data_IF_676973276780
#
_entry.id   IF_676973276780
#
_cell.length_a   1.000
_cell.length_b   1.000
_cell.length_c   1.000
_cell.angle_alpha   90.00
_cell.angle_beta   90.00
_cell.angle_gamma   90.00
#
_symmetry.space_group_name_H-M   'P 1'
#
loop_
_entity.id
_entity.type
_entity.pdbx_description
1 polymer ?
#
# COMPACT_ATOMS: atom_id res chain seq x y z
N UNK A 1 -17.33 36.99 -4.03
CA UNK A 1 -17.47 35.72 -3.32
C UNK A 1 -18.26 34.42 -3.68
N UNK A 2 -19.51 34.63 -3.04
CA UNK A 2 -20.33 33.15 -3.76
C UNK A 2 -20.54 33.28 -5.61
N UNK A 3 -20.59 34.36 -6.37
CA UNK A 3 -20.46 34.53 -7.74
C UNK A 3 -18.93 33.99 -8.29
N UNK A 4 -18.01 34.19 -8.15
CA UNK A 4 -16.58 34.25 -8.48
C UNK A 4 -16.27 32.48 -8.28
N UNK A 5 -16.97 31.77 -7.72
CA UNK A 5 -16.87 30.17 -7.83
C UNK A 5 -17.49 29.66 -8.68
N UNK A 6 -16.20 28.78 -9.38
CA UNK A 6 -16.64 27.82 -10.79
C UNK A 6 -17.76 26.93 -10.11
N UNK A 7 -18.83 26.69 -9.56
CA UNK A 7 -20.06 25.48 -9.31
C UNK A 7 -19.94 24.78 -10.17
N UNK A 8 -20.32 25.12 -11.57
CA UNK A 8 -20.34 23.92 -12.24
C UNK A 8 -19.32 22.87 -12.48
N UNK A 9 -18.09 23.62 -12.34
CA UNK A 9 -16.64 22.87 -12.57
C UNK A 9 -16.42 21.89 -11.08
N UNK A 10 -16.84 22.28 -10.16
CA UNK A 10 -17.11 21.71 -8.48
C UNK A 10 -17.96 20.93 -8.26
N UNK A 11 -19.32 21.09 -9.23
CA UNK A 11 -19.94 20.03 -8.69
C UNK A 11 -20.48 18.83 -9.74
N UNK A 12 -19.90 19.25 -10.86
CA UNK A 12 -20.48 18.19 -12.02
C UNK A 12 -19.23 18.38 -12.93
N UNK A 13 -18.51 18.72 -13.17
CA UNK A 13 -16.97 18.67 -13.78
C UNK A 13 -16.28 16.90 -13.52
N UNK A 14 -15.72 16.19 -14.41
CA UNK A 14 -15.15 15.09 -13.89
C UNK A 14 -13.69 15.48 -14.06
N UNK A 15 -12.77 15.14 -12.82
CA UNK A 15 -11.80 14.88 -12.69
C UNK A 15 -10.92 15.43 -11.96
N UNK A 16 -9.95 15.98 -11.29
CA UNK A 16 -9.40 16.68 -10.05
C UNK A 16 -9.84 18.29 -9.82
N UNK A 17 -9.99 18.72 -9.04
CA UNK A 17 -10.26 20.17 -8.69
C UNK A 17 -9.02 21.22 -8.92
N UNK A 18 -8.46 22.52 -9.21
CA UNK A 18 -7.76 23.08 -8.70
C UNK A 18 -6.94 22.75 -7.71
N UNK A 19 -5.54 22.38 -7.94
CA UNK A 19 -4.76 22.13 -6.73
C UNK A 19 -4.72 23.20 -5.93
N UNK A 20 -5.26 23.01 -4.49
CA UNK A 20 -4.43 24.03 -3.34
C UNK A 20 -3.66 24.17 -3.37
N UNK A 21 -2.74 25.20 -2.20
CA UNK A 21 -1.49 25.73 -1.79
C UNK A 21 -1.80 25.19 -0.17
N UNK A 22 -1.13 23.90 -0.55
CA UNK A 22 -1.00 23.13 0.63
C UNK A 22 0.60 23.60 1.61
N UNK A 23 0.52 23.01 2.86
CA UNK A 23 1.44 23.77 3.77
C UNK A 23 2.12 21.91 3.73
N UNK A 24 3.26 21.90 2.95
CA UNK A 24 3.97 20.47 2.48
C UNK A 24 5.00 20.03 3.44
N UNK A 25 5.30 20.78 4.91
CA UNK A 25 6.47 20.72 5.76
C UNK A 25 6.85 19.27 6.42
N UNK A 26 5.79 18.44 6.71
CA UNK A 26 5.40 17.23 6.95
C UNK A 26 5.76 16.33 5.77
N UNK A 27 5.20 16.19 4.86
CA UNK A 27 5.50 15.28 3.88
C UNK A 27 6.81 15.47 2.81
N UNK A 28 7.32 16.72 2.91
CA UNK A 28 8.85 16.67 1.66
C UNK A 28 9.72 15.97 3.05
N UNK A 29 9.95 16.10 3.69
CA UNK A 29 11.12 15.13 4.83
C UNK A 29 10.93 13.18 4.46
N UNK A 30 9.46 13.31 3.99
CA UNK A 30 9.29 11.47 3.61
C UNK A 30 9.24 11.26 1.79
N UNK A 31 9.07 12.42 1.13
CA UNK A 31 9.48 12.37 -0.05
C UNK A 31 10.82 12.65 -0.40
N UNK A 32 11.77 12.88 0.11
CA UNK A 32 13.08 13.19 0.34
C UNK A 32 13.75 11.60 0.39
N UNK A 33 12.92 11.17 1.76
CA UNK A 33 13.25 9.57 1.93
C UNK A 33 13.10 9.02 0.86
N UNK A 34 12.00 8.78 0.29
CA UNK A 34 11.66 8.35 -0.67
C UNK A 34 12.33 8.20 -2.19
N UNK A 35 12.91 9.44 -2.55
CA UNK A 35 14.02 9.84 -3.40
C UNK A 35 15.30 8.94 -3.37
N UNK A 36 15.91 8.70 -2.40
CA UNK A 36 16.85 8.03 -2.00
C UNK A 36 16.87 6.80 -1.87
N UNK A 37 15.92 6.05 -1.57
CA UNK A 37 15.53 4.44 -1.95
C UNK A 37 15.10 4.34 -3.38
N UNK A 38 14.58 5.63 -4.11
CA UNK A 38 14.53 5.43 -5.55
C UNK A 38 15.74 5.33 -6.76
N UNK A 39 16.57 6.25 -5.50
CA UNK A 39 18.56 6.23 -6.15
C UNK A 39 19.03 5.58 -6.15
N UNK A 40 18.82 4.20 -5.72
CA UNK A 40 19.57 2.76 -5.49
C UNK A 40 20.97 2.92 -4.68
N UNK A 41 21.58 1.97 -5.19
CA UNK A 41 22.80 1.73 -4.20
C UNK A 41 23.80 1.92 -3.31
N UNK A 42 23.51 3.48 -3.92
CA UNK A 42 24.55 4.61 -2.74
C UNK A 42 23.85 4.82 -1.37
N UNK A 43 23.11 4.86 -1.49
CA UNK A 43 21.71 4.97 -0.11
C UNK A 43 21.72 3.76 0.67
N UNK A 44 22.43 4.02 2.24
CA UNK A 44 22.71 3.18 2.92
C UNK A 44 21.45 3.34 4.32
N UNK A 45 20.43 2.72 4.13
CA UNK A 45 19.27 2.81 4.99
C UNK A 45 20.10 2.73 6.43
N UNK A 46 19.14 3.33 7.24
CA UNK A 46 20.04 3.26 8.96
C UNK A 46 18.24 3.82 9.57
N UNK A 47 18.08 2.99 10.52
CA UNK A 47 16.94 2.91 11.47
C UNK A 47 16.37 4.75 12.02
N UNK A 48 17.80 5.23 12.03
CA UNK A 48 17.41 6.65 12.37
C UNK A 48 16.82 7.56 11.35
N UNK A 49 16.71 7.03 9.91
CA UNK A 49 16.45 7.54 8.62
C UNK A 49 14.52 7.94 8.89
N UNK A 50 13.81 7.06 9.56
CA UNK A 50 12.51 7.39 10.04
C UNK A 50 12.32 7.81 11.63
N UNK A 51 13.29 8.11 12.12
CA UNK A 51 12.73 7.99 13.59
C UNK A 51 12.35 9.85 13.71
N UNK A 52 11.66 9.62 14.74
CA UNK A 52 10.66 10.81 15.09
C UNK A 52 9.37 11.20 14.17
N UNK A 53 9.46 10.30 12.86
CA UNK A 53 8.00 10.64 11.99
C UNK A 53 6.79 9.53 12.61
N UNK A 54 5.58 10.29 12.44
CA UNK A 54 4.54 9.81 12.49
C UNK A 54 4.09 8.56 12.07
N UNK A 55 3.61 7.90 11.79
CA UNK A 55 2.54 6.41 11.17
C UNK A 55 1.98 7.29 9.75
N UNK A 56 1.44 8.59 9.85
CA UNK A 56 0.82 8.98 8.71
C UNK A 56 2.28 9.16 7.96
N UNK A 57 3.38 9.43 8.43
CA UNK A 57 4.50 10.02 6.86
C UNK A 57 4.76 8.73 7.13
N UNK A 58 5.26 7.88 7.44
CA UNK A 58 5.54 6.29 7.20
C UNK A 58 4.16 5.75 6.25
N UNK A 59 3.42 5.88 6.54
CA UNK A 59 2.23 5.49 5.20
C UNK A 59 2.48 6.44 4.22
N UNK A 60 2.30 7.81 3.95
CA UNK A 60 2.69 8.59 2.83
C UNK A 60 4.40 7.70 2.36
N UNK A 61 5.11 8.01 2.92
CA UNK A 61 6.63 7.03 2.29
C UNK A 61 6.44 5.73 1.67
N UNK A 62 5.48 4.60 2.54
CA UNK A 62 5.25 3.68 1.62
C UNK A 62 4.59 3.62 0.34
N UNK A 63 3.61 4.71 0.33
CA UNK A 63 2.60 4.94 -0.77
C UNK A 63 3.05 5.54 -1.89
N UNK A 64 4.42 6.43 -1.65
CA UNK A 64 5.31 6.96 -3.06
C UNK A 64 6.11 5.51 -3.18
N UNK A 65 6.34 4.66 -2.62
CA UNK A 65 7.38 3.55 -2.87
C UNK A 65 6.48 2.72 -3.47
N UNK A 66 5.12 2.63 -3.25
CA UNK A 66 4.32 1.77 -4.18
C UNK A 66 3.94 2.62 -5.96
N UNK A 67 3.81 3.68 -5.57
CA UNK A 67 4.09 4.63 -7.21
C UNK A 67 5.12 4.82 -7.86
N UNK A 68 6.76 4.25 -7.29
CA UNK A 68 7.24 4.05 -8.04
C UNK A 68 6.96 3.24 -9.35
N UNK A 69 7.43 3.36 -10.39
CA UNK A 69 7.22 3.14 -12.33
C UNK A 69 8.08 1.83 -11.99
N UNK A 70 9.20 1.69 -11.52
CA UNK A 70 10.19 0.11 -11.18
C UNK A 70 10.23 0.23 -9.56
N UNK A 71 9.43 -1.25 -9.18
CA UNK A 71 9.16 -1.41 -8.15
C UNK A 71 10.79 -1.80 -7.61
N UNK A 72 11.09 -1.50 -6.28
CA UNK A 72 12.09 -1.97 -5.65
C UNK A 72 12.61 -3.34 -5.74
N UNK A 73 14.12 -3.72 -5.51
CA UNK A 73 14.35 -5.35 -5.98
C UNK A 73 13.91 -6.06 -4.49
N UNK A 74 13.37 -7.26 -4.59
CA UNK A 74 13.42 -7.92 -3.74
C UNK A 74 14.68 -7.71 -1.99
N UNK A 75 15.60 -7.86 -2.85
CA UNK A 75 16.50 -7.81 -1.46
C UNK A 75 16.47 -6.31 -0.82
N UNK A 76 16.05 -5.15 -1.90
CA UNK A 76 15.81 -3.93 -0.89
C UNK A 76 14.21 -3.77 -0.50
N UNK A 77 13.40 -4.75 -0.82
CA UNK A 77 11.87 -4.62 -0.21
C UNK A 77 12.15 -5.42 0.90
N UNK A 78 13.25 -6.17 1.60
CA UNK A 78 13.61 -7.06 2.32
C UNK A 78 14.48 -5.93 3.64
N UNK A 79 15.75 -5.58 2.96
CA UNK A 79 16.24 -4.83 3.60
C UNK A 79 15.50 -3.28 4.05
N UNK A 80 14.37 -2.53 3.68
CA UNK A 80 13.38 -1.68 4.15
C UNK A 80 13.20 -2.32 5.79
N UNK A 81 12.22 -3.58 5.27
CA UNK A 81 11.54 -3.90 6.44
C UNK A 81 12.46 -4.15 7.79
N UNK A 82 13.64 -4.91 7.33
CA UNK A 82 14.25 -5.03 8.83
C UNK A 82 15.09 -4.45 9.60
N UNK A 83 15.34 -2.97 8.40
CA UNK A 83 16.12 -1.66 8.75
C UNK A 83 14.94 -0.61 10.01
N UNK A 84 13.62 -0.61 9.00
CA UNK A 84 12.56 0.12 9.68
C UNK A 84 11.48 -0.52 10.47
N UNK A 85 12.21 -2.31 10.57
CA UNK A 85 10.77 -2.72 11.55
C UNK A 85 9.85 -3.02 11.29
N UNK A 86 9.37 -2.86 9.81
CA UNK A 86 8.20 -2.59 9.33
C UNK A 86 7.18 -3.84 8.80
N UNK A 87 8.25 -5.33 9.02
CA UNK A 87 7.84 -6.59 8.37
C UNK A 87 7.15 -6.68 9.92
N UNK A 88 7.45 -6.12 11.09
CA UNK A 88 6.56 -6.78 12.77
C UNK A 88 5.57 -5.56 13.45
N UNK A 89 5.38 -4.81 12.47
CA UNK A 89 4.50 -3.26 12.99
C UNK A 89 3.47 -4.20 12.97
N UNK A 90 2.65 -3.90 14.42
CA UNK A 90 1.30 -4.03 14.42
C UNK A 90 0.35 -2.94 13.91
N UNK A 91 0.60 -1.97 13.01
CA UNK A 91 0.01 -0.64 12.80
C UNK A 91 -0.36 -1.28 11.73
N UNK A 92 -1.87 -1.61 11.45
CA UNK A 92 -2.44 -2.22 10.09
C UNK A 92 -2.02 -1.52 8.95
N UNK A 93 -2.68 0.14 8.95
CA UNK A 93 -2.05 1.05 8.18
C UNK A 93 -0.90 1.01 7.49
N UNK A 94 0.36 0.49 8.05
CA UNK A 94 2.00 0.28 7.86
C UNK A 94 2.10 -0.75 7.11
N UNK A 95 1.54 -1.70 8.15
CA UNK A 95 1.87 -3.26 7.60
C UNK A 95 1.32 -3.93 6.41
N UNK A 96 -0.14 -3.48 6.12
CA UNK A 96 -0.70 -3.54 4.91
C UNK A 96 -0.10 -2.95 3.64
N UNK A 97 0.54 -1.57 4.04
CA UNK A 97 1.25 -1.11 2.97
C UNK A 97 2.85 -1.74 2.35
N UNK A 98 3.66 -1.82 3.60
CA UNK A 98 4.73 -2.97 3.76
C UNK A 98 4.91 -3.90 2.67
N UNK A 99 3.57 -4.94 3.09
CA UNK A 99 3.59 -5.78 2.05
C UNK A 99 3.00 -5.90 0.67
N UNK A 100 2.36 -5.14 0.36
CA UNK A 100 2.02 -4.57 -0.96
C UNK A 100 3.18 -3.85 -1.79
N UNK A 101 4.19 -3.29 -1.00
CA UNK A 101 5.22 -3.13 -1.37
C UNK A 101 6.16 -4.37 -1.74
N UNK A 102 6.57 -4.95 -0.44
CA UNK A 102 7.07 -6.47 -0.95
C UNK A 102 6.30 -7.28 -2.36
N UNK A 103 5.15 -7.22 -1.91
CA UNK A 103 4.49 -8.24 -3.14
C UNK A 103 4.60 -7.26 -4.21
N UNK A 104 4.76 -6.19 -4.86
CA UNK A 104 5.13 -5.39 -5.92
C UNK A 104 6.67 -5.75 -5.88
N UNK A 105 7.44 -5.88 -4.93
CA UNK A 105 8.94 -5.99 -5.49
C UNK A 105 9.53 -7.40 -6.02
N UNK A 106 8.34 -8.34 -5.99
CA UNK A 106 8.57 -9.74 -6.20
C UNK A 106 8.91 -10.52 -4.74
N UNK A 107 9.15 -10.04 -3.36
CA UNK A 107 9.78 -10.29 -2.17
C UNK A 107 8.95 -11.58 -2.14
N UNK A 108 9.19 -12.86 -1.75
CA UNK A 108 8.83 -13.73 -1.30
C UNK A 108 8.33 -13.93 0.11
N UNK A 109 9.52 -12.94 0.67
CA UNK A 109 9.34 -13.11 2.93
C UNK A 109 7.97 -12.73 3.12
N UNK A 110 7.14 -11.76 2.21
CA UNK A 110 5.97 -11.57 2.74
C UNK A 110 4.99 -11.56 2.24
N UNK A 111 4.77 -12.79 1.09
CA UNK A 111 3.77 -13.65 1.19
C UNK A 111 3.06 -14.40 2.13
N UNK A 112 3.78 -15.19 3.12
CA UNK A 112 3.53 -15.74 4.14
C UNK A 112 2.94 -14.75 5.14
N UNK A 113 3.38 -13.52 5.81
CA UNK A 113 2.86 -12.47 6.48
C UNK A 113 1.74 -12.13 6.02
N UNK A 114 1.25 -11.86 4.72
CA UNK A 114 0.40 -11.61 3.65
C UNK A 114 -0.72 -12.43 3.95
N UNK A 115 -0.38 -13.42 3.74
CA UNK A 115 -1.46 -14.27 4.18
C UNK A 115 -2.41 -14.91 5.48
N UNK A 116 -1.06 -14.69 6.59
CA UNK A 116 -1.55 -14.62 8.15
C UNK A 116 -2.08 -13.37 8.08
N UNK A 117 -2.09 -12.22 7.45
CA UNK A 117 -2.77 -11.20 7.49
C UNK A 117 -4.12 -11.48 7.49
N UNK A 118 -4.45 -11.65 5.59
CA UNK A 118 -5.91 -11.85 5.48
C UNK A 118 -6.47 -12.35 6.14
N UNK A 119 -5.98 -13.37 6.91
CA UNK A 119 -7.23 -14.53 7.60
C UNK A 119 -7.14 -13.31 9.06
N UNK A 120 -7.07 -12.42 9.49
CA UNK A 120 -6.95 -11.80 10.55
C UNK A 120 -7.41 -10.42 10.48
N UNK A 121 -7.76 -9.92 9.27
CA UNK A 121 -8.61 -8.94 8.94
C UNK A 121 -9.37 -8.82 8.07
N UNK A 122 -10.73 -7.89 8.37
CA UNK A 122 -11.90 -7.89 7.59
C UNK A 122 -11.93 -6.62 6.79
N UNK A 123 -11.24 -5.41 6.52
CA UNK A 123 -12.04 -4.01 5.88
C UNK A 123 -11.26 -4.29 5.10
N UNK A 124 -12.19 -4.40 3.63
CA UNK A 124 -11.97 -3.80 2.40
C UNK A 124 -10.76 -3.07 1.76
N UNK A 125 -10.55 -1.54 2.53
CA UNK A 125 -9.64 -1.17 2.57
C UNK A 125 -7.90 -1.74 2.50
N UNK A 126 -7.56 -2.71 2.77
CA UNK A 126 -6.66 -3.63 3.31
C UNK A 126 -6.86 -4.91 2.74
N UNK A 127 -8.35 -5.60 2.58
CA UNK A 127 -8.29 -6.96 2.04
C UNK A 127 -8.32 -6.75 0.62
N UNK A 128 -8.64 -6.00 0.25
CA UNK A 128 -8.88 -6.27 -1.69
C UNK A 128 -7.55 -5.65 -2.36
N UNK A 129 -6.50 -4.67 -1.94
CA UNK A 129 -5.55 -4.47 -2.63
C UNK A 129 -4.50 -5.75 -2.31
N UNK A 130 -4.58 -5.97 -0.78
CA UNK A 130 -3.45 -6.71 -0.51
C UNK A 130 -4.10 -8.41 -1.37
N UNK A 131 -5.29 -9.06 -1.83
CA UNK A 131 -5.24 -9.49 -2.85
C UNK A 131 -4.93 -9.58 -4.32
N UNK A 132 -5.57 -7.75 -4.44
CA UNK A 132 -5.02 -8.04 -5.70
C UNK A 132 -3.41 -8.04 -5.76
N UNK A 133 -2.57 -7.78 -4.76
CA UNK A 133 -0.98 -7.56 -4.97
C UNK A 133 -0.48 -9.07 -5.15
N UNK A 134 -1.59 -10.07 -4.22
CA UNK A 134 -0.95 -10.91 -4.19
C UNK A 134 -0.95 -11.66 -5.12
N UNK A 135 -2.15 -11.68 -6.24
CA UNK A 135 -2.45 -13.01 -7.25
C UNK A 135 -1.50 -12.48 -8.02
N UNK A 136 -0.93 -11.30 -8.17
CA UNK A 136 -0.03 -11.32 -9.34
C UNK A 136 1.42 -11.52 -8.77
N UNK A 137 1.67 -12.16 -8.10
CA UNK A 137 2.87 -12.34 -7.24
C UNK A 137 2.59 -13.88 -7.50
N UNK A 138 1.50 -14.44 -6.53
CA UNK A 138 1.38 -15.83 -6.59
C UNK A 138 -0.24 -16.51 -6.83
N UNK A 139 -0.78 -16.29 -7.79
CA UNK A 139 -2.41 -16.62 -8.14
C UNK A 139 -3.04 -17.77 -7.66
N UNK A 140 -2.04 -18.59 -7.34
CA UNK A 140 -2.63 -20.14 -6.32
C UNK A 140 -2.38 -19.85 -5.12
N UNK A 141 -1.55 -19.40 -4.54
CA UNK A 141 -1.64 -18.63 -3.04
C UNK A 141 -2.97 -17.80 -2.65
N UNK A 142 -3.16 -16.72 -3.50
CA UNK A 142 -4.48 -16.09 -3.52
C UNK A 142 -5.38 -16.92 -3.69
N UNK A 143 -5.66 -17.62 -4.19
CA UNK A 143 -6.69 -18.65 -4.21
C UNK A 143 -6.99 -19.43 -2.93
N UNK A 144 -5.99 -20.06 -2.70
CA UNK A 144 -5.93 -20.64 -1.52
C UNK A 144 -6.35 -20.36 -0.03
N UNK A 145 -5.72 -19.02 0.05
CA UNK A 145 -6.31 -18.32 0.96
C UNK A 145 -7.29 -17.65 1.07
N UNK A 146 -7.40 -17.31 -0.05
CA UNK A 146 -9.04 -16.91 0.28
C UNK A 146 -10.32 -18.18 0.41
N UNK A 147 -9.86 -19.59 -0.30
CA UNK A 147 -10.72 -19.97 -0.08
C UNK A 147 -10.65 -20.97 1.28
N UNK A 148 -9.54 -20.41 1.92
CA UNK A 148 -9.32 -21.19 3.57
C UNK A 148 -10.39 -19.98 4.45
N UNK A 149 -10.05 -18.47 4.09
CA UNK A 149 -10.56 -17.84 5.08
C UNK A 149 -11.84 -16.61 4.45
N UNK A 150 -12.59 -17.50 3.32
CA UNK A 150 -13.75 -16.85 2.49
C UNK A 150 -15.19 -16.47 3.79
N UNK A 151 -15.10 -17.75 4.31
CA UNK A 151 -16.38 -17.66 5.33
C UNK A 151 -16.00 -16.93 6.50
N UNK A 152 -15.13 -16.26 6.65
CA UNK A 152 -15.14 -15.28 8.07
C UNK A 152 -14.92 -14.14 7.28
N UNK A 153 -15.15 -13.72 6.26
CA UNK A 153 -15.24 -11.89 5.47
C UNK A 153 -16.73 -11.35 5.57
N UNK A 154 -17.21 -11.01 5.63
CA UNK A 154 -18.50 -9.88 5.63
C UNK A 154 -18.47 -10.37 4.22
N UNK A 155 -20.39 -10.51 4.03
CA UNK A 155 -20.55 -11.16 2.57
C UNK A 155 -20.19 -9.89 1.47
N UNK A 156 -20.46 -8.90 1.56
CA UNK A 156 -19.73 -8.25 0.72
C UNK A 156 -17.97 -7.72 0.47
N UNK A 157 -17.39 -8.09 1.41
CA UNK A 157 -16.21 -8.23 0.99
C UNK A 157 -15.57 -9.57 0.60
N UNK A 158 -16.19 -10.53 1.41
CA UNK A 158 -16.41 -12.05 0.12
C UNK A 158 -16.27 -11.64 -1.16
N UNK A 159 -17.29 -11.38 -1.60
CA UNK A 159 -18.19 -11.20 -3.04
C UNK A 159 -17.55 -10.25 -3.66
N UNK A 160 -16.65 -9.12 -3.46
CA UNK A 160 -15.72 -8.28 -3.83
C UNK A 160 -14.35 -8.83 -4.27
N UNK A 161 -13.99 -9.54 -2.95
CA UNK A 161 -12.69 -10.16 -3.30
C UNK A 161 -12.69 -11.23 -4.15
N UNK A 162 -14.05 -12.10 -4.74
CA UNK A 162 -14.30 -13.06 -5.67
C UNK A 162 -14.32 -12.53 -6.57
N UNK A 163 -14.81 -11.63 -6.82
CA UNK A 163 -14.98 -10.43 -8.57
C UNK A 163 -13.43 -10.25 -8.95
N UNK A 164 -12.52 -9.57 -7.63
CA UNK A 164 -11.32 -9.40 -8.20
C UNK A 164 -10.61 -10.51 -8.72
N UNK A 165 -10.95 -11.93 -7.71
CA UNK A 165 -9.77 -12.90 -8.16
C UNK A 165 -10.08 -13.64 -9.37
N UNK A 166 -11.50 -13.73 -9.54
CA UNK A 166 -12.36 -14.81 -10.80
C UNK A 166 -13.23 -14.08 -11.92
N UNK A 167 -12.81 -12.51 -11.98
CA UNK A 167 -13.45 -11.52 -12.41
C UNK A 167 -15.27 -11.90 -12.57
N UNK A 168 -16.31 -11.20 -13.58
CA UNK A 168 -17.66 -11.57 -13.38
C UNK A 168 -17.74 -13.05 -13.45
N UNK A 169 -18.58 -13.48 -13.09
CA UNK A 169 -19.78 -14.10 -13.33
C UNK A 169 -20.41 -14.14 -14.37
N UNK A 170 -20.77 -14.34 -15.76
CA UNK A 170 -21.36 -13.56 -16.56
C UNK A 170 -22.80 -14.38 -15.76
#
# INVERSE_FOLDING_TARGET
>A
LLTELDWDTWFYAPGLPPKPQFDTSLVDVVYELAQKWKSGTSFKPQSSDIEGLTANQIVVFLEQMLLLERPLSPELSKLMGEVYGLSKSENIEVANLYFQVGLKAGDESVVGPTTELLGRIGRMKFVRPLFRSLQRVNRDVAVATFEKYKDFYHPICRAMVEKDLFGKKD
#
